data_IF_230375457430
#
_entry.id   IF_230375457430
#
_cell.length_a   1.000
_cell.length_b   1.000
_cell.length_c   1.000
_cell.angle_alpha   90.00
_cell.angle_beta   90.00
_cell.angle_gamma   90.00
#
_symmetry.space_group_name_H-M   'P 1'
#
loop_
_entity.id
_entity.type
_entity.pdbx_description
1 polymer ?
#
# COMPACT_ATOMS: atom_id res chain seq x y z
N UNK A 1 -37.59 -45.71 -45.07
CA UNK A 1 -38.51 -46.30 -44.80
C UNK A 1 -39.09 -46.89 -43.35
N UNK A 2 -40.27 -46.34 -42.84
CA UNK A 2 -41.41 -46.29 -43.78
C UNK A 2 -42.30 -44.85 -43.28
N UNK A 3 -43.51 -44.23 -43.96
CA UNK A 3 -43.51 -43.15 -43.94
C UNK A 3 -44.90 -43.77 -43.37
N UNK A 4 -45.77 -42.53 -42.61
CA UNK A 4 -47.24 -42.63 -42.46
C UNK A 4 -48.07 -41.33 -42.06
N UNK A 5 -48.35 -40.61 -43.48
CA UNK A 5 -49.07 -39.32 -43.44
C UNK A 5 -50.22 -39.35 -43.38
N UNK A 6 -51.58 -38.90 -42.76
CA UNK A 6 -51.99 -38.04 -43.06
C UNK A 6 -52.98 -37.02 -42.98
N UNK A 7 -52.76 -36.26 -43.72
CA UNK A 7 -54.14 -35.09 -43.74
C UNK A 7 -54.12 -34.02 -42.64
N UNK A 8 -54.17 -33.40 -43.25
CA UNK A 8 -54.54 -31.48 -43.40
C UNK A 8 -55.93 -31.58 -42.96
N UNK A 9 -56.47 -31.07 -42.47
CA UNK A 9 -57.14 -29.34 -41.60
C UNK A 9 -57.91 -29.47 -40.34
N UNK A 10 -58.23 -28.43 -39.63
CA UNK A 10 -58.04 -27.21 -39.51
C UNK A 10 -58.09 -26.65 -37.90
N UNK A 11 -57.06 -25.90 -38.21
CA UNK A 11 -57.00 -24.55 -36.65
C UNK A 11 -57.53 -24.90 -35.82
N UNK A 12 -56.66 -24.54 -34.65
CA UNK A 12 -57.48 -24.09 -33.39
C UNK A 12 -56.07 -23.36 -32.83
N UNK A 13 -55.60 -21.65 -33.07
CA UNK A 13 -54.65 -21.58 -32.22
C UNK A 13 -54.70 -21.12 -30.50
N UNK A 14 -54.06 -22.12 -30.17
CA UNK A 14 -53.51 -22.34 -29.09
C UNK A 14 -52.35 -21.68 -28.82
N UNK A 15 -52.46 -19.82 -29.07
CA UNK A 15 -51.69 -19.36 -28.24
C UNK A 15 -51.39 -19.77 -27.09
N UNK A 16 -50.14 -19.99 -26.61
CA UNK A 16 -49.60 -20.05 -25.49
C UNK A 16 -49.16 -18.87 -25.16
N UNK A 17 -49.35 -17.85 -24.81
CA UNK A 17 -49.12 -16.59 -24.61
C UNK A 17 -47.52 -16.50 -23.26
N UNK A 18 -46.65 -16.36 -23.37
CA UNK A 18 -45.79 -16.54 -22.13
C UNK A 18 -46.56 -15.37 -21.21
N UNK A 19 -47.14 -15.77 -20.23
CA UNK A 19 -47.29 -14.66 -19.12
C UNK A 19 -46.27 -13.96 -18.69
N UNK A 20 -45.99 -12.73 -19.41
CA UNK A 20 -44.81 -12.05 -18.50
C UNK A 20 -45.72 -11.38 -17.64
N UNK A 21 -45.42 -12.05 -16.36
CA UNK A 21 -45.85 -11.40 -14.75
C UNK A 21 -44.73 -10.49 -14.45
N UNK A 22 -44.94 -9.13 -15.01
CA UNK A 22 -44.53 -7.76 -14.17
C UNK A 22 -44.95 -7.92 -13.26
N UNK A 23 -43.86 -8.07 -11.90
CA UNK A 23 -44.03 -7.50 -10.80
C UNK A 23 -44.44 -5.84 -10.41
N UNK A 24 -45.49 -5.59 -10.23
CA UNK A 24 -45.99 -4.64 -9.80
C UNK A 24 -45.95 -4.09 -8.20
N UNK A 25 -44.23 -3.74 -8.69
CA UNK A 25 -43.71 -3.05 -7.14
C UNK A 25 -45.08 -1.72 -7.03
N UNK A 26 -45.11 -1.50 -5.70
CA UNK A 26 -45.92 -0.10 -5.36
C UNK A 26 -44.98 0.48 -4.96
N UNK A 27 -45.45 1.92 -5.10
CA UNK A 27 -44.75 2.99 -4.95
C UNK A 27 -44.06 3.31 -3.54
N UNK A 28 -44.86 2.70 -2.06
CA UNK A 28 -44.02 1.93 -1.51
C UNK A 28 -43.04 1.27 -1.20
N UNK A 29 -42.95 0.13 -1.96
CA UNK A 29 -41.76 -0.55 -2.25
C UNK A 29 -40.81 0.08 -2.90
N UNK A 30 -41.22 1.02 -4.06
CA UNK A 30 -40.00 1.47 -4.23
C UNK A 30 -39.21 2.23 -3.34
N UNK A 31 -39.87 3.17 -2.73
CA UNK A 31 -39.16 4.23 -1.63
C UNK A 31 -38.58 3.51 -0.82
N UNK A 32 -38.87 2.08 -0.08
CA UNK A 32 -37.90 1.68 0.77
C UNK A 32 -36.46 1.32 0.25
N UNK A 33 -36.35 0.61 -1.03
CA UNK A 33 -35.65 -0.10 -1.73
C UNK A 33 -34.46 1.32 -1.82
N UNK A 34 -35.46 2.49 -2.33
CA UNK A 34 -34.52 3.68 -2.67
C UNK A 34 -33.60 3.87 -1.24
N UNK A 35 -34.40 3.77 -0.02
CA UNK A 35 -34.07 4.24 1.68
C UNK A 35 -32.74 3.57 1.71
N UNK A 36 -33.14 2.00 1.56
CA UNK A 36 -32.17 0.96 1.96
C UNK A 36 -30.17 1.11 0.80
N UNK A 37 -30.95 1.83 -0.33
CA UNK A 37 -29.26 1.95 -0.96
C UNK A 37 -29.08 2.88 -0.79
N UNK A 38 -29.54 3.96 0.00
CA UNK A 38 -29.09 5.78 0.63
C UNK A 38 -28.09 5.03 1.87
N UNK A 39 -29.01 4.57 2.65
CA UNK A 39 -28.52 3.74 3.84
C UNK A 39 -27.18 3.22 3.86
N UNK A 40 -27.21 2.45 2.52
CA UNK A 40 -25.53 1.09 2.30
C UNK A 40 -24.68 2.70 1.64
N UNK A 41 -24.84 3.44 0.96
CA UNK A 41 -24.33 4.29 0.58
C UNK A 41 -23.52 5.08 1.23
N UNK A 42 -24.45 5.78 2.70
CA UNK A 42 -23.82 6.39 3.67
C UNK A 42 -23.05 5.68 4.41
N UNK A 43 -23.00 4.50 5.04
CA UNK A 43 -22.46 3.46 5.56
C UNK A 43 -21.13 3.43 5.09
N UNK A 44 -21.28 3.20 3.59
CA UNK A 44 -19.88 2.60 3.19
C UNK A 44 -18.90 3.94 3.00
N UNK A 45 -19.77 5.20 3.26
CA UNK A 45 -18.92 6.34 2.94
C UNK A 45 -18.22 6.41 4.10
N UNK A 46 -19.10 6.63 5.44
CA UNK A 46 -18.67 6.51 7.11
C UNK A 46 -17.31 5.47 7.53
N UNK A 47 -17.31 4.08 6.82
CA UNK A 47 -16.78 3.31 6.64
C UNK A 47 -15.04 4.11 5.70
N UNK A 48 -14.86 4.49 4.72
CA UNK A 48 -14.28 4.74 4.59
C UNK A 48 -13.57 6.03 4.81
N UNK A 49 -14.02 6.84 5.95
CA UNK A 49 -13.82 7.99 6.35
C UNK A 49 -13.27 7.80 7.35
N UNK A 50 -13.79 6.61 8.33
CA UNK A 50 -12.85 5.82 9.32
C UNK A 50 -11.71 5.23 9.17
N UNK A 51 -11.92 4.31 8.00
CA UNK A 51 -9.80 4.34 7.52
C UNK A 51 -9.05 5.28 6.99
N UNK A 52 -9.29 6.16 6.53
CA UNK A 52 -8.97 7.08 6.48
C UNK A 52 -7.89 8.18 7.69
N UNK A 53 -8.67 8.47 8.75
CA UNK A 53 -8.46 8.96 10.24
C UNK A 53 -7.58 8.32 10.97
N UNK A 54 -7.14 6.65 10.76
CA UNK A 54 -7.05 5.79 11.30
C UNK A 54 -4.79 5.32 11.04
N UNK A 55 -4.23 5.95 9.90
CA UNK A 55 -3.43 5.42 9.20
C UNK A 55 -2.26 6.35 10.05
N UNK A 56 -2.18 6.11 11.56
CA UNK A 56 -0.75 6.76 11.63
C UNK A 56 0.77 5.30 11.58
N UNK A 57 1.77 6.46 11.07
CA UNK A 57 3.16 5.90 10.62
C UNK A 57 3.67 5.28 11.86
N UNK A 58 3.87 4.12 11.77
CA UNK A 58 5.07 4.16 12.92
C UNK A 58 6.14 5.46 13.22
N UNK A 59 6.09 6.45 14.40
CA UNK A 59 6.79 7.05 14.95
C UNK A 59 8.89 6.20 14.68
N UNK A 60 9.51 7.10 14.28
CA UNK A 60 10.78 6.61 14.96
C UNK A 60 11.61 6.76 16.12
N UNK A 61 12.25 6.11 16.57
CA UNK A 61 12.97 6.71 18.25
C UNK A 61 14.16 7.94 18.50
N UNK A 62 13.44 8.87 18.71
CA UNK A 62 14.10 9.94 18.83
C UNK A 62 15.53 9.82 19.24
N UNK A 63 16.95 10.67 18.14
CA UNK A 63 18.31 10.57 18.60
C UNK A 63 18.54 10.96 19.49
N UNK A 64 19.35 10.14 20.93
CA UNK A 64 19.93 10.52 22.10
C UNK A 64 21.15 11.31 21.27
N UNK A 65 20.86 12.69 22.09
CA UNK A 65 22.29 13.50 21.37
C UNK A 65 23.48 13.32 21.93
N UNK A 66 24.38 13.20 20.90
CA UNK A 66 26.36 12.73 21.62
C UNK A 66 26.38 13.60 22.42
N UNK A 67 27.35 13.11 22.98
CA UNK A 67 28.29 13.47 23.83
C UNK A 67 28.76 14.13 23.49
N UNK A 68 29.61 15.69 24.06
CA UNK A 68 30.49 16.56 23.82
C UNK A 68 32.14 15.71 23.48
N UNK A 69 32.74 15.44 22.49
CA UNK A 69 34.04 14.57 22.25
C UNK A 69 33.77 13.58 21.48
N UNK A 70 32.67 12.58 21.06
CA UNK A 70 32.43 11.62 21.18
C UNK A 70 33.43 11.51 19.48
N UNK A 71 34.25 10.32 19.13
CA UNK A 71 34.98 9.70 18.27
C UNK A 71 34.15 9.37 16.89
N UNK A 72 35.22 10.09 15.78
CA UNK A 72 34.08 9.99 14.68
C UNK A 72 34.85 9.16 13.55
N UNK A 73 34.15 8.53 12.80
CA UNK A 73 34.87 8.02 11.68
C UNK A 73 34.67 8.47 10.42
N UNK A 74 35.85 8.38 9.33
CA UNK A 74 35.75 9.40 8.02
C UNK A 74 35.46 8.73 7.25
N UNK A 75 34.41 8.56 6.56
CA UNK A 75 33.24 7.76 5.64
C UNK A 75 33.43 8.89 4.37
N UNK A 76 34.10 7.87 3.40
CA UNK A 76 34.10 8.82 2.03
C UNK A 76 33.11 7.77 1.18
N UNK A 77 32.32 6.90 1.31
CA UNK A 77 31.35 6.48 0.39
C UNK A 77 30.33 5.41 1.41
N UNK A 78 29.08 5.82 1.18
CA UNK A 78 27.96 5.36 1.47
C UNK A 78 27.28 4.54 0.75
N UNK A 79 26.98 2.70 1.03
CA UNK A 79 26.29 1.99 0.22
C UNK A 79 24.90 1.94 0.59
N UNK A 80 23.94 1.53 0.15
CA UNK A 80 22.89 0.36 0.38
C UNK A 80 22.50 -0.81 -0.12
N UNK A 81 22.47 -1.84 0.59
CA UNK A 81 22.42 -3.09 0.44
C UNK A 81 21.32 -3.37 0.83
N UNK A 82 20.77 -4.75 0.41
CA UNK A 82 18.90 -4.99 -0.04
C UNK A 82 17.86 -3.52 -0.02
N UNK A 83 18.25 -2.85 -0.70
CA UNK A 83 17.64 -1.19 -0.79
C UNK A 83 16.73 -1.41 -1.93
N UNK A 84 16.36 -2.36 -2.86
CA UNK A 84 15.92 -2.18 -4.30
C UNK A 84 15.12 -1.39 -4.41
N UNK A 85 13.77 -1.26 -3.56
CA UNK A 85 12.65 -0.65 -3.49
C UNK A 85 12.58 1.08 -3.20
N UNK A 86 14.20 1.53 -2.99
CA UNK A 86 14.75 3.27 -3.14
C UNK A 86 15.67 2.84 -4.53
N UNK A 87 14.98 4.16 -4.98
CA UNK A 87 15.57 4.34 -6.28
C UNK A 87 17.26 5.04 -6.10
N UNK A 88 17.51 5.13 -7.35
CA UNK A 88 19.04 5.67 -6.71
C UNK A 88 19.34 7.17 -6.41
N UNK A 89 18.41 8.03 -6.67
CA UNK A 89 18.04 9.28 -6.73
C UNK A 89 17.79 9.80 -5.02
N UNK A 90 16.57 8.80 -4.75
CA UNK A 90 16.93 8.88 -3.46
C UNK A 90 17.96 7.82 -2.49
N UNK A 91 18.48 7.27 -2.71
CA UNK A 91 19.76 6.49 -1.92
C UNK A 91 20.80 8.12 -1.39
N UNK A 92 20.85 8.68 -3.31
CA UNK A 92 22.13 9.47 -3.32
C UNK A 92 21.62 10.90 -2.38
N UNK A 93 20.50 11.38 -2.19
CA UNK A 93 20.13 12.46 -1.31
C UNK A 93 19.95 12.18 0.26
N UNK A 94 20.09 10.88 0.22
CA UNK A 94 20.19 10.55 2.21
C UNK A 94 21.76 10.37 2.18
N UNK A 95 22.81 9.89 1.34
CA UNK A 95 23.68 9.93 1.43
C UNK A 95 24.55 11.35 1.52
N UNK A 96 24.25 12.03 0.64
CA UNK A 96 24.93 13.45 0.43
C UNK A 96 25.44 14.30 1.74
N UNK A 97 24.35 14.36 2.81
CA UNK A 97 24.93 15.18 3.78
C UNK A 97 25.87 14.44 4.90
N UNK A 98 26.45 13.03 4.17
CA UNK A 98 26.86 12.31 5.29
C UNK A 98 27.92 11.86 4.45
N UNK A 99 28.37 11.82 3.55
CA UNK A 99 29.29 11.11 2.20
C UNK A 99 30.72 12.46 2.42
N UNK A 100 31.74 11.84 2.47
CA UNK A 100 32.91 12.27 2.65
C UNK A 100 33.17 13.68 4.05
N UNK A 101 32.63 13.57 4.77
CA UNK A 101 32.11 13.99 6.15
C UNK A 101 33.07 12.99 6.95
N UNK A 102 33.41 13.39 8.74
CA UNK A 102 33.89 12.42 9.78
C UNK A 102 32.41 12.25 10.37
N UNK A 103 31.92 10.73 10.37
CA UNK A 103 30.66 10.43 11.35
C UNK A 103 30.89 9.91 12.59
N UNK A 104 29.82 10.70 13.21
CA UNK A 104 29.85 10.06 14.69
C UNK A 104 28.38 8.94 14.76
N UNK A 105 28.81 7.76 15.91
CA UNK A 105 27.60 7.75 15.74
C UNK A 105 26.12 8.03 15.86
N UNK A 106 26.27 9.01 16.07
CA UNK A 106 25.00 9.40 16.06
C UNK A 106 24.52 10.02 14.54
N UNK A 107 25.40 10.47 13.78
CA UNK A 107 25.53 10.58 12.68
C UNK A 107 24.86 9.20 11.70
N UNK A 108 25.24 8.39 11.98
CA UNK A 108 25.69 6.99 11.70
C UNK A 108 24.02 6.61 11.91
N UNK A 109 23.46 6.56 12.88
CA UNK A 109 22.64 6.12 13.31
C UNK A 109 21.01 7.01 12.74
N UNK A 110 21.25 8.31 12.30
CA UNK A 110 20.24 9.06 11.87
C UNK A 110 20.31 8.80 10.82
N UNK A 111 20.88 8.77 9.60
CA UNK A 111 21.16 8.14 7.84
C UNK A 111 20.34 6.56 8.39
N UNK A 112 20.53 5.67 9.00
CA UNK A 112 19.85 4.87 9.23
C UNK A 112 17.88 4.87 9.57
N UNK A 113 17.82 6.02 10.43
CA UNK A 113 16.79 6.45 10.79
C UNK A 113 15.99 6.82 9.43
N UNK A 114 16.70 7.56 8.75
CA UNK A 114 16.24 8.24 7.68
C UNK A 114 15.76 7.68 6.14
N UNK A 115 16.86 6.51 6.45
CA UNK A 115 16.73 5.37 5.34
C UNK A 115 15.29 4.92 5.93
N UNK A 116 14.70 4.17 6.77
CA UNK A 116 13.76 3.54 7.09
C UNK A 116 12.48 4.16 7.54
N UNK A 117 12.82 5.43 7.30
CA UNK A 117 11.35 6.95 7.24
C UNK A 117 11.31 6.99 5.96
N UNK A 118 12.44 6.80 4.61
CA UNK A 118 12.24 7.09 3.24
C UNK A 118 11.45 5.89 2.56
N UNK A 119 11.07 4.48 3.29
CA UNK A 119 10.69 3.55 3.12
C UNK A 119 9.17 3.14 3.33
N UNK A 120 8.82 3.99 4.77
CA UNK A 120 7.51 4.68 5.66
C UNK A 120 6.77 5.56 4.96
N UNK A 121 7.77 6.67 4.30
CA UNK A 121 6.76 7.53 3.36
C UNK A 121 6.22 7.16 2.03
N UNK A 122 6.88 6.24 1.40
CA UNK A 122 6.49 5.65 0.03
C UNK A 122 5.57 4.09 0.50
N UNK A 123 5.36 4.05 1.62
CA UNK A 123 4.16 2.64 1.89
C UNK A 123 4.27 1.61 2.74
N UNK A 124 6.50 1.61 2.74
CA UNK A 124 6.50 -0.04 2.64
C UNK A 124 6.51 -0.27 4.07
N UNK A 125 5.60 -0.14 4.93
CA UNK A 125 6.16 -0.60 6.16
C UNK A 125 6.47 -1.56 7.18
N UNK A 126 6.86 -2.62 6.50
CA UNK A 126 7.41 -3.86 6.92
C UNK A 126 9.03 -3.48 6.47
N UNK A 127 9.16 -2.46 5.60
CA UNK A 127 10.99 -2.58 5.33
C UNK A 127 11.77 -1.62 6.47
N UNK A 128 12.73 -2.23 7.14
CA UNK A 128 13.33 -1.58 7.68
C UNK A 128 15.35 -1.31 7.24
N UNK A 129 15.97 0.01 7.53
CA UNK A 129 17.25 -0.35 8.14
C UNK A 129 18.10 -0.09 9.05
N UNK A 130 19.15 -1.37 8.89
CA UNK A 130 20.06 -1.28 10.28
C UNK A 130 21.59 -1.52 9.60
N UNK A 131 22.46 -1.87 10.16
CA UNK A 131 24.00 -2.03 10.14
C UNK A 131 24.19 -3.08 10.67
N UNK A 132 25.41 -3.74 9.82
CA UNK A 132 26.01 -4.99 10.32
C UNK A 132 27.27 -4.71 10.95
N UNK A 133 27.67 -5.29 11.74
CA UNK A 133 28.94 -5.48 12.29
C UNK A 133 29.86 -5.35 10.99
N UNK A 134 30.67 -4.19 10.78
CA UNK A 134 31.57 -3.96 10.10
C UNK A 134 32.90 -3.34 10.27
N UNK A 135 33.83 -3.29 9.72
CA UNK A 135 34.80 -1.95 9.71
C UNK A 135 35.00 -1.39 8.81
N UNK A 136 34.62 0.26 9.30
CA UNK A 136 34.36 1.71 8.09
C UNK A 136 35.62 2.19 8.05
N UNK A 137 36.84 1.63 9.11
CA UNK A 137 38.16 2.25 8.73
C UNK A 137 38.91 2.56 7.67
N UNK A 138 38.25 1.83 6.64
CA UNK A 138 38.86 2.06 4.75
C UNK A 138 38.12 2.86 4.07
N UNK A 139 36.58 3.93 4.72
CA UNK A 139 35.74 4.82 4.81
C UNK A 139 34.64 4.31 3.95
N UNK A 140 34.64 3.24 3.81
CA UNK A 140 33.16 3.07 3.39
C UNK A 140 31.70 2.20 4.59
N UNK A 141 30.99 2.90 4.53
CA UNK A 141 29.72 2.87 5.28
C UNK A 141 28.75 1.70 4.56
N UNK A 142 28.84 0.44 5.08
CA UNK A 142 27.08 -0.17 4.49
C UNK A 142 25.65 -0.16 5.26
N UNK A 143 24.79 0.29 4.83
CA UNK A 143 23.34 0.56 5.42
C UNK A 143 22.40 -0.47 4.94
N UNK A 144 22.13 -1.84 5.27
CA UNK A 144 21.72 -2.74 5.20
C UNK A 144 20.20 -2.61 5.38
N UNK A 145 19.03 -3.00 3.98
CA UNK A 145 17.86 -2.90 4.70
C UNK A 145 16.94 -4.63 4.19
N UNK A 146 16.16 -4.74 5.46
CA UNK A 146 15.36 -5.76 5.30
C UNK A 146 14.41 -5.13 4.63
N UNK A 147 13.99 -5.40 3.33
CA UNK A 147 12.35 -5.33 2.74
C UNK A 147 12.00 -6.79 3.10
N UNK A 148 10.52 -6.37 2.75
CA UNK A 148 9.08 -7.62 3.24
C UNK A 148 7.76 -7.30 2.46
#
# INVERSE_FOLDING_TARGET
MCAWKPRIWPVLLAFCSSAWCAEITSPADRDSITQQQKTLLEQAQQQREALQNNVELPALPLPVPAAAGAVCQPVRQIVFEGAEHLSWSVKESLARPYQGSCLTLEHINRLVRETTNAYLQRGYVTSQAWLQEQDISRGVLVVSVSEG
#
